data_IF_259030702321
#
_entry.id   IF_259030702321
#
_cell.length_a   1.000
_cell.length_b   1.000
_cell.length_c   1.000
_cell.angle_alpha   90.00
_cell.angle_beta   90.00
_cell.angle_gamma   90.00
#
_symmetry.space_group_name_H-M   'P 1'
#
loop_
_entity.id
_entity.type
_entity.pdbx_description
1 polymer ?
#
# COMPACT_ATOMS: atom_id res chain seq x y z
N UNK A 1 -48.25 16.05 13.70
CA UNK A 1 -47.99 14.81 13.91
C UNK A 1 -46.53 14.84 12.61
N UNK A 2 -45.27 14.90 12.70
CA UNK A 2 -44.18 14.42 11.70
C UNK A 2 -44.35 12.93 11.42
N UNK A 3 -44.46 12.32 10.42
CA UNK A 3 -44.20 11.49 9.92
C UNK A 3 -43.08 11.19 8.95
N UNK A 4 -41.66 10.16 9.90
CA UNK A 4 -40.89 10.45 9.32
C UNK A 4 -40.69 9.55 7.85
N UNK A 5 -40.31 9.82 7.01
CA UNK A 5 -39.50 9.52 5.64
C UNK A 5 -38.56 8.18 5.29
N UNK A 6 -39.21 6.92 6.15
CA UNK A 6 -38.24 5.98 6.51
C UNK A 6 -37.88 5.82 5.06
N UNK A 7 -38.71 5.27 3.90
CA UNK A 7 -38.65 5.16 2.72
C UNK A 7 -37.81 5.92 2.05
N UNK A 8 -37.69 7.05 1.74
CA UNK A 8 -37.00 8.60 1.27
C UNK A 8 -35.36 8.14 2.25
N UNK A 9 -35.32 8.36 3.59
CA UNK A 9 -34.15 7.69 3.90
C UNK A 9 -33.20 6.91 3.34
N UNK A 10 -33.86 5.76 3.74
CA UNK A 10 -33.16 4.45 2.90
C UNK A 10 -32.64 4.41 1.46
N UNK A 11 -33.61 5.20 0.28
CA UNK A 11 -33.12 5.70 -0.96
C UNK A 11 -31.97 6.50 -0.51
N UNK A 12 -31.94 7.47 -0.17
CA UNK A 12 -30.76 8.67 0.17
C UNK A 12 -29.46 7.93 0.74
N UNK A 13 -30.06 6.74 1.71
CA UNK A 13 -28.28 6.45 2.07
C UNK A 13 -28.17 5.16 0.98
N UNK A 14 -28.73 4.30 0.59
CA UNK A 14 -27.95 3.76 -0.54
C UNK A 14 -27.38 4.76 -1.92
N UNK A 15 -28.48 5.81 -2.22
CA UNK A 15 -27.59 6.41 -2.81
C UNK A 15 -25.89 6.70 -2.54
N UNK A 16 -26.21 7.37 -1.62
CA UNK A 16 -24.93 7.96 -0.63
C UNK A 16 -23.97 6.92 -0.38
N UNK A 17 -24.45 5.02 -0.22
CA UNK A 17 -23.42 4.55 -0.20
C UNK A 17 -23.14 3.95 -1.71
N UNK A 18 -23.95 4.30 -2.73
CA UNK A 18 -23.02 4.11 -4.04
C UNK A 18 -22.59 5.13 -4.56
N UNK A 19 -22.79 6.29 -4.01
CA UNK A 19 -21.77 7.97 -4.12
C UNK A 19 -20.50 8.09 -3.32
N UNK A 20 -20.67 7.38 -2.24
CA UNK A 20 -19.43 6.61 -1.68
C UNK A 20 -17.98 5.78 -1.61
N UNK A 21 -18.59 4.23 -2.68
CA UNK A 21 -18.01 4.24 -3.76
C UNK A 21 -17.37 5.12 -4.95
N UNK A 22 -18.08 5.91 -4.97
CA UNK A 22 -17.53 7.11 -6.41
C UNK A 22 -16.00 7.59 -6.06
N UNK A 23 -14.94 7.38 -6.13
CA UNK A 23 -13.75 8.86 -5.93
C UNK A 23 -13.53 9.43 -7.21
N UNK A 24 -13.96 10.48 -7.05
CA UNK A 24 -13.59 11.53 -8.24
C UNK A 24 -12.44 10.82 -9.23
N UNK A 25 -11.87 10.49 -10.32
CA UNK A 25 -11.06 10.68 -11.02
C UNK A 25 -10.80 12.39 -11.80
N UNK A 26 -10.40 12.74 -11.29
CA UNK A 26 -9.56 14.25 -11.57
C UNK A 26 -9.14 14.18 -13.36
N UNK A 27 -10.38 15.11 -14.41
CA UNK A 27 -10.17 14.87 -15.45
C UNK A 27 -10.39 13.75 -17.01
N UNK A 28 -11.41 14.36 -17.29
CA UNK A 28 -11.33 13.50 -18.30
C UNK A 28 -13.09 12.94 -18.63
N UNK A 29 -13.65 12.89 -19.57
CA UNK A 29 -15.19 12.11 -19.97
C UNK A 29 -14.88 10.96 -19.06
N UNK A 30 -16.23 10.76 -17.56
CA UNK A 30 -15.94 9.63 -16.56
C UNK A 30 -17.01 9.05 -17.49
N UNK A 31 -15.67 7.61 -18.07
CA UNK A 31 -16.28 6.42 -18.48
C UNK A 31 -16.98 5.60 -17.06
N UNK A 32 -18.62 5.53 -16.55
CA UNK A 32 -18.84 4.64 -15.56
C UNK A 32 -19.84 4.08 -15.70
N UNK A 33 -20.56 3.21 -14.35
CA UNK A 33 -22.02 2.65 -15.20
C UNK A 33 -22.77 3.27 -13.77
N UNK A 34 -23.71 4.25 -13.87
CA UNK A 34 -24.50 5.15 -13.10
C UNK A 34 -25.62 4.19 -12.79
N UNK A 35 -26.64 4.21 -11.94
CA UNK A 35 -28.09 3.90 -11.87
C UNK A 35 -28.37 3.77 -13.12
N UNK A 36 -28.45 4.14 -14.00
CA UNK A 36 -29.47 4.28 -15.42
C UNK A 36 -28.70 2.89 -16.31
N UNK A 37 -27.04 2.69 -16.24
CA UNK A 37 -26.35 2.39 -16.95
C UNK A 37 -26.69 0.78 -16.18
N UNK A 38 -26.86 0.67 -14.96
CA UNK A 38 -26.89 -0.52 -14.51
C UNK A 38 -28.49 -1.11 -14.16
N UNK A 39 -29.74 -0.50 -14.06
CA UNK A 39 -30.80 -0.67 -14.91
C UNK A 39 -30.52 -1.23 -16.57
N UNK A 40 -30.02 -0.31 -16.93
CA UNK A 40 -30.03 -0.92 -18.72
C UNK A 40 -29.33 -2.44 -19.04
N UNK A 41 -28.16 -2.54 -18.32
CA UNK A 41 -27.73 -4.18 -17.88
C UNK A 41 -28.66 -5.09 -17.83
N UNK A 42 -29.35 -4.62 -16.60
CA UNK A 42 -30.45 -5.66 -16.21
C UNK A 42 -31.32 -5.88 -17.03
N UNK A 43 -32.18 -4.78 -17.78
CA UNK A 43 -33.44 -4.80 -18.80
C UNK A 43 -32.78 -5.74 -19.80
N UNK A 44 -31.35 -5.96 -20.41
CA UNK A 44 -30.47 -6.17 -21.56
C UNK A 44 -30.73 -7.31 -20.87
N UNK A 45 -31.12 -8.49 -19.65
CA UNK A 45 -30.07 -9.54 -19.68
C UNK A 45 -28.74 -9.41 -19.50
N UNK A 46 -27.94 -8.68 -19.07
CA UNK A 46 -26.30 -8.90 -19.18
C UNK A 46 -26.01 -9.66 -18.00
N UNK A 47 -25.64 -10.02 -18.15
CA UNK A 47 -24.78 -11.25 -16.54
C UNK A 47 -23.74 -10.56 -15.75
N UNK A 48 -23.87 -10.27 -14.63
CA UNK A 48 -22.71 -9.80 -13.69
C UNK A 48 -21.41 -10.39 -14.52
N UNK A 49 -20.21 -9.44 -14.38
CA UNK A 49 -18.54 -10.56 -14.89
C UNK A 49 -18.28 -11.52 -13.74
N UNK A 50 -17.93 -12.84 -13.94
CA UNK A 50 -17.52 -13.50 -13.16
C UNK A 50 -15.65 -13.14 -13.08
N UNK A 51 -15.31 -12.98 -11.89
CA UNK A 51 -14.06 -12.57 -11.83
C UNK A 51 -13.73 -13.08 -10.76
N UNK A 52 -13.71 -14.57 -10.61
CA UNK A 52 -13.05 -15.16 -9.56
C UNK A 52 -11.85 -15.78 -9.99
N UNK A 53 -11.64 -16.12 -11.37
CA UNK A 53 -10.12 -16.17 -12.12
C UNK A 53 -8.98 -15.13 -11.32
N UNK A 54 -9.28 -13.96 -10.89
CA UNK A 54 -8.47 -13.17 -10.34
C UNK A 54 -7.67 -13.82 -9.05
N UNK A 55 -8.03 -14.91 -8.76
CA UNK A 55 -7.44 -15.84 -7.56
C UNK A 55 -6.43 -17.02 -8.16
N UNK A 56 -6.44 -17.20 -9.76
CA UNK A 56 -6.04 -18.23 -10.10
C UNK A 56 -4.51 -18.22 -10.25
N UNK A 57 -3.91 -18.33 -9.41
CA UNK A 57 -2.12 -17.74 -9.42
C UNK A 57 -1.28 -19.34 -8.86
N UNK A 58 -0.35 -19.40 -9.81
CA UNK A 58 1.03 -20.43 -8.86
C UNK A 58 2.27 -19.44 -8.59
N UNK A 59 2.69 -19.65 -7.69
CA UNK A 59 4.26 -19.37 -7.69
C UNK A 59 5.31 -20.35 -7.39
N UNK A 60 6.67 -19.90 -7.96
CA UNK A 60 7.88 -21.36 -7.77
C UNK A 60 8.17 -20.84 -6.05
N UNK A 61 9.36 -21.58 -5.82
CA UNK A 61 10.44 -21.29 -5.10
C UNK A 61 10.70 -19.55 -4.91
N UNK A 62 11.15 -19.14 -5.76
CA UNK A 62 11.80 -17.78 -6.19
C UNK A 62 10.70 -16.68 -5.88
N UNK A 63 9.03 -16.97 -5.80
CA UNK A 63 8.26 -15.68 -5.92
C UNK A 63 8.02 -15.35 -7.56
N UNK A 64 8.26 -16.21 -8.43
CA UNK A 64 8.18 -15.85 -9.54
C UNK A 64 6.68 -16.19 -9.75
N UNK A 65 5.59 -15.38 -9.99
CA UNK A 65 3.46 -15.53 -10.20
C UNK A 65 3.45 -16.01 -11.99
N UNK A 66 3.11 -16.77 -12.23
CA UNK A 66 2.20 -17.05 -13.63
C UNK A 66 0.77 -16.82 -13.06
N UNK A 67 0.51 -16.31 -13.65
CA UNK A 67 -1.18 -16.04 -14.39
C UNK A 67 -1.41 -16.30 -15.31
N UNK A 68 -2.63 -17.71 -14.94
CA UNK A 68 -2.94 -18.49 -16.48
C UNK A 68 -4.18 -17.06 -17.49
N UNK A 69 -3.10 -17.40 -18.67
CA UNK A 69 -4.27 -16.44 -19.77
C UNK A 69 -5.77 -17.12 -19.84
N UNK A 70 -6.40 -16.51 -19.82
CA UNK A 70 -8.02 -16.37 -20.32
C UNK A 70 -8.82 -15.72 -21.10
N UNK A 71 -9.05 -16.53 -21.61
CA UNK A 71 -10.49 -16.14 -22.96
C UNK A 71 -11.54 -15.36 -22.26
N UNK A 72 -12.19 -14.05 -22.89
CA UNK A 72 -13.71 -13.99 -22.62
C UNK A 72 -14.13 -13.22 -23.76
N UNK A 73 -15.58 -12.93 -23.30
CA UNK A 73 -16.70 -12.51 -24.73
C UNK A 73 -16.89 -11.51 -23.79
N UNK A 74 -17.06 -10.11 -24.85
CA UNK A 74 -17.66 -8.96 -24.82
C UNK A 74 -18.97 -8.98 -24.84
N UNK A 75 -19.52 -8.39 -23.60
CA UNK A 75 -20.70 -8.31 -23.63
C UNK A 75 -21.73 -7.32 -23.55
N UNK A 76 -20.77 -6.36 -23.39
CA UNK A 76 -21.59 -5.00 -23.49
C UNK A 76 -20.18 -3.53 -23.36
N UNK A 77 -20.28 -2.76 -24.52
CA UNK A 77 -19.32 -1.46 -24.73
C UNK A 77 -20.30 -0.20 -24.10
N UNK A 78 -19.34 0.72 -23.57
CA UNK A 78 -19.42 1.92 -22.96
C UNK A 78 -18.92 3.06 -23.31
N UNK A 79 -19.34 4.29 -24.09
CA UNK A 79 -18.96 4.97 -24.69
C UNK A 79 -19.50 6.10 -24.61
N UNK A 80 -19.23 7.37 -24.40
CA UNK A 80 -19.69 8.92 -24.23
C UNK A 80 -21.37 8.14 -23.50
N UNK A 81 -20.97 8.37 -22.13
CA UNK A 81 -22.30 8.00 -21.32
C UNK A 81 -23.72 6.97 -22.22
N UNK A 82 -23.14 6.41 -23.06
CA UNK A 82 -24.18 5.16 -23.61
C UNK A 82 -23.79 4.18 -23.80
N UNK A 83 -24.51 2.68 -24.07
CA UNK A 83 -24.19 1.71 -24.42
C UNK A 83 -24.19 1.38 -25.81
N UNK A 84 -22.83 1.22 -26.81
CA UNK A 84 -22.67 0.68 -28.03
C UNK A 84 -22.65 -0.70 -28.40
N UNK A 85 -22.66 -0.87 -29.64
CA UNK A 85 -22.21 -2.47 -30.43
C UNK A 85 -20.76 -1.85 -31.09
N UNK A 86 -20.29 -1.15 -30.98
CA UNK A 86 -18.60 -1.23 -31.38
C UNK A 86 -17.91 -0.08 -31.08
N UNK A 87 -16.75 0.09 -30.92
CA UNK A 87 -15.79 1.18 -30.77
C UNK A 87 -14.50 0.74 -31.82
N UNK A 88 -13.70 1.90 -32.35
CA UNK A 88 -12.99 1.68 -32.98
C UNK A 88 -11.80 2.77 -32.12
N UNK A 89 -10.54 2.84 -32.95
CA UNK A 89 -9.53 3.71 -32.81
C UNK A 89 -10.09 5.02 -32.62
N UNK A 90 -10.79 5.70 -33.28
CA UNK A 90 -11.28 7.33 -33.26
C UNK A 90 -11.97 7.38 -31.65
N UNK A 91 -12.66 6.76 -31.14
CA UNK A 91 -12.99 6.50 -29.49
C UNK A 91 -11.35 6.57 -28.81
N UNK A 92 -11.39 7.97 -27.87
CA UNK A 92 -10.71 8.57 -26.94
C UNK A 92 -10.94 7.40 -25.54
N UNK A 93 -12.14 7.27 -25.00
CA UNK A 93 -12.30 6.31 -23.98
C UNK A 93 -13.12 5.56 -23.97
N UNK A 94 -12.75 4.36 -23.76
CA UNK A 94 -14.17 3.36 -23.34
C UNK A 94 -14.10 2.34 -22.05
N UNK A 95 -15.06 2.11 -22.05
CA UNK A 95 -15.12 1.18 -20.82
C UNK A 95 -16.16 -0.59 -21.38
N UNK A 96 -15.72 -1.86 -21.20
CA UNK A 96 -15.68 -3.38 -21.43
C UNK A 96 -16.17 -3.21 -20.68
N UNK A 97 -17.06 -4.40 -20.42
CA UNK A 97 -17.94 -5.54 -19.84
C UNK A 97 -17.74 -6.30 -20.68
N UNK A 98 -16.84 -7.82 -19.52
CA UNK A 98 -17.17 -8.94 -20.07
C UNK A 98 -17.61 -9.75 -19.50
N UNK A 99 -17.80 -11.40 -20.12
CA UNK A 99 -18.37 -12.12 -19.17
C UNK A 99 -17.56 -12.85 -18.10
N UNK A 100 -16.62 -12.51 -18.14
CA UNK A 100 -15.35 -13.05 -17.19
C UNK A 100 -13.90 -12.07 -17.21
N UNK A 101 -13.46 -12.29 -16.06
CA UNK A 101 -12.35 -11.51 -15.95
C UNK A 101 -11.10 -12.47 -14.95
N UNK A 102 -10.11 -11.96 -15.40
CA UNK A 102 -9.11 -12.33 -14.32
C UNK A 102 -8.10 -10.95 -13.39
N UNK A 103 -8.73 -10.36 -14.04
CA UNK A 103 -8.13 -8.73 -13.40
C UNK A 103 -9.02 -8.33 -11.87
N UNK A 104 -8.34 -7.58 -11.18
CA UNK A 104 -8.74 -7.05 -9.90
C UNK A 104 -9.34 -6.00 -10.72
N UNK A 105 -10.60 -5.40 -10.08
CA UNK A 105 -10.77 -4.29 -9.61
C UNK A 105 -10.64 -3.39 -8.62
N UNK A 106 -10.57 -2.11 -8.42
CA UNK A 106 -10.27 -1.61 -6.96
C UNK A 106 -11.34 -1.82 -5.92
N UNK A 107 -10.64 -2.26 -5.04
CA UNK A 107 -11.68 -2.69 -3.74
C UNK A 107 -10.45 -2.70 -2.71
N UNK A 108 -11.19 -2.74 -1.56
CA UNK A 108 -10.63 -3.15 -0.01
C UNK A 108 -9.20 -1.94 0.18
N UNK A 109 -8.97 -1.07 -0.57
CA UNK A 109 -7.88 -0.28 -0.64
C UNK A 109 -6.79 -0.86 -1.42
N UNK A 110 -7.13 -1.89 -2.15
CA UNK A 110 -6.17 -2.44 -3.33
C UNK A 110 -6.43 -1.58 -4.87
N UNK A 111 -5.65 -1.30 -5.35
CA UNK A 111 -5.61 -0.41 -6.51
C UNK A 111 -6.02 -1.36 -7.74
N UNK A 112 -6.77 -1.27 -8.83
CA UNK A 112 -6.96 -2.12 -9.78
C UNK A 112 -5.46 -2.45 -10.29
N UNK A 113 -5.83 -3.56 -11.20
CA UNK A 113 -4.47 -4.28 -12.28
C UNK A 113 -4.45 -3.42 -13.39
N UNK A 114 -3.57 -3.65 -13.83
CA UNK A 114 -3.27 -2.77 -15.49
C UNK A 114 -3.21 -4.45 -16.73
N UNK A 115 -3.24 -4.28 -17.84
CA UNK A 115 -3.03 -4.53 -18.74
C UNK A 115 -3.58 -4.60 -19.86
N UNK A 116 -3.82 -5.90 -20.81
CA UNK A 116 -4.76 -5.43 -21.99
C UNK A 116 -5.39 -6.52 -22.68
N UNK A 117 -6.43 -6.06 -23.32
CA UNK A 117 -7.21 -6.76 -24.15
C UNK A 117 -7.35 -7.67 -25.43
N UNK A 118 -6.57 -8.26 -25.86
CA UNK A 118 -6.40 -8.59 -27.49
C UNK A 118 -7.46 -9.46 -28.39
N UNK A 119 -7.85 -9.23 -29.32
CA UNK A 119 -8.85 -9.40 -29.95
C UNK A 119 -8.20 -11.40 -30.26
N UNK A 120 -8.91 -12.22 -30.46
CA UNK A 120 -8.64 -13.86 -30.80
C UNK A 120 -8.86 -13.67 -32.09
N UNK A 121 -9.33 -12.63 -32.87
CA UNK A 121 -9.82 -13.11 -34.93
C UNK A 121 -9.04 -11.85 -35.42
N UNK A 122 -8.26 -10.79 -34.78
CA UNK A 122 -8.29 -10.26 -35.21
C UNK A 122 -6.88 -9.33 -34.67
N UNK A 123 -5.73 -9.28 -35.15
CA UNK A 123 -4.29 -9.23 -34.95
C UNK A 123 -3.82 -7.66 -34.28
N UNK A 124 -4.66 -6.94 -35.12
CA UNK A 124 -4.70 -5.19 -35.17
C UNK A 124 -5.10 -4.87 -33.89
N UNK A 125 -6.38 -5.31 -32.91
CA UNK A 125 -7.00 -4.74 -32.27
C UNK A 125 -6.66 -5.41 -30.69
N UNK A 126 -6.10 -4.15 -30.01
CA UNK A 126 -5.69 -3.92 -28.50
C UNK A 126 -6.37 -2.79 -27.88
N UNK A 127 -6.85 -3.27 -26.85
CA UNK A 127 -7.38 -2.58 -25.78
C UNK A 127 -6.59 -2.31 -24.68
N UNK A 128 -5.70 -1.16 -24.18
CA UNK A 128 -4.98 -0.83 -23.01
C UNK A 128 -5.94 -0.73 -21.77
N UNK A 129 -5.79 -1.14 -21.01
CA UNK A 129 -6.17 -1.15 -19.72
C UNK A 129 -5.72 0.06 -18.58
N UNK A 130 -6.53 0.97 -18.13
CA UNK A 130 -6.46 2.54 -17.99
C UNK A 130 -6.56 2.32 -16.05
N UNK A 131 -8.40 1.54 -15.64
CA UNK A 131 -8.76 1.50 -14.69
C UNK A 131 -10.22 0.26 -15.14
N UNK A 132 -10.06 -0.29 -13.42
CA UNK A 132 -10.78 -1.33 -13.55
C UNK A 132 -11.95 -0.82 -12.58
N UNK A 133 -13.04 -0.76 -12.54
CA UNK A 133 -14.26 -0.46 -11.53
C UNK A 133 -15.13 -1.27 -11.63
N UNK A 134 -15.59 -1.86 -10.39
CA UNK A 134 -16.61 -2.43 -9.92
C UNK A 134 -17.77 -2.18 -9.78
N UNK A 135 -19.13 -2.10 -9.73
CA UNK A 135 -20.28 -1.48 -9.95
C UNK A 135 -21.58 -2.23 -10.20
N UNK A 136 -22.19 -2.44 -8.90
CA UNK A 136 -23.36 -3.78 -8.68
C UNK A 136 -23.03 -4.83 -9.58
N UNK A 137 -21.71 -5.39 -9.38
CA UNK A 137 -21.22 -6.86 -9.31
C UNK A 137 -20.73 -6.66 -11.21
N UNK A 138 -20.87 -5.82 -12.43
CA UNK A 138 -20.36 -5.53 -13.01
C UNK A 138 -18.78 -5.11 -12.78
N UNK A 139 -17.61 -5.82 -14.07
CA UNK A 139 -16.38 -5.25 -13.99
C UNK A 139 -16.10 -4.26 -15.52
N UNK A 140 -15.95 -3.37 -14.94
CA UNK A 140 -15.92 -2.10 -15.95
C UNK A 140 -14.11 -2.07 -16.00
N UNK A 141 -14.20 -2.49 -17.41
CA UNK A 141 -12.42 -2.00 -18.07
C UNK A 141 -12.60 -0.72 -18.69
N UNK A 142 -11.88 0.21 -18.40
CA UNK A 142 -11.88 1.87 -18.75
C UNK A 142 -10.53 1.71 -19.30
N UNK A 143 -10.23 2.15 -20.71
CA UNK A 143 -9.08 2.22 -21.56
C UNK A 143 -8.89 2.71 -22.78
N UNK A 144 -8.34 3.22 -23.44
CA UNK A 144 -7.91 2.79 -24.99
C UNK A 144 -8.00 1.67 -25.94
N UNK A 145 -8.52 2.31 -27.25
CA UNK A 145 -8.66 0.86 -28.14
C UNK A 145 -7.39 1.49 -29.10
N UNK A 146 -6.91 0.36 -30.04
CA UNK A 146 -6.10 0.46 -31.27
C UNK A 146 -7.14 -0.37 -32.36
N UNK A 147 -7.48 -0.24 -33.09
CA UNK A 147 -8.38 -1.43 -34.34
C UNK A 147 -10.09 -1.17 -33.39
N UNK A 148 -10.55 -2.29 -34.12
CA UNK A 148 -11.99 -2.07 -33.51
C UNK A 148 -12.59 -3.51 -32.64
N UNK A 149 -13.15 -3.30 -31.90
CA UNK A 149 -14.14 -4.21 -30.77
C UNK A 149 -15.34 -4.18 -31.15
N UNK A 150 -16.14 -5.39 -30.89
CA UNK A 150 -17.73 -5.23 -30.74
C UNK A 150 -18.47 -6.14 -30.00
N UNK A 151 -19.31 -5.83 -29.41
CA UNK A 151 -20.69 -6.64 -28.42
C UNK A 151 -20.37 -8.05 -29.21
N UNK A 152 -20.25 -9.48 -28.63
CA UNK A 152 -20.18 -10.33 -28.58
C UNK A 152 -18.57 -11.01 -29.22
N UNK A 153 -17.49 -9.62 -29.78
CA UNK A 153 -15.71 -10.25 -29.73
C UNK A 153 -15.44 -11.25 -28.46
N UNK A 154 -14.21 -12.34 -28.89
CA UNK A 154 -13.91 -13.43 -28.03
C UNK A 154 -12.44 -12.61 -28.34
N UNK A 155 -11.77 -12.51 -26.69
CA UNK A 155 -10.63 -11.64 -26.65
C UNK A 155 -10.00 -12.67 -25.46
N UNK A 156 -8.71 -12.51 -25.68
CA UNK A 156 -7.46 -12.27 -24.80
C UNK A 156 -7.11 -11.60 -23.64
N UNK A 157 -6.86 -11.96 -22.53
CA UNK A 157 -6.76 -11.28 -21.52
C UNK A 157 -4.97 -11.30 -20.77
N UNK A 158 -4.33 -10.35 -21.03
CA UNK A 158 -3.31 -10.95 -20.59
C UNK A 158 -2.93 -9.41 -19.43
N UNK A 159 -2.64 -9.64 -18.30
CA UNK A 159 -2.19 -9.04 -17.03
C UNK A 159 -0.75 -8.38 -17.42
N UNK A 160 -0.86 -7.04 -16.34
CA UNK A 160 0.68 -6.69 -15.80
C UNK A 160 1.02 -7.30 -14.97
N UNK A 161 1.73 -8.48 -14.82
CA UNK A 161 2.27 -9.67 -14.11
C UNK A 161 3.45 -8.52 -13.43
N UNK A 162 3.72 -7.97 -13.02
CA UNK A 162 5.06 -7.15 -12.73
C UNK A 162 3.81 -6.00 -11.60
N UNK A 163 3.53 -5.23 -12.26
CA UNK A 163 2.30 -4.80 -11.20
C UNK A 163 1.57 -5.51 -9.99
N UNK A 164 0.77 -6.51 -10.37
CA UNK A 164 -0.13 -7.39 -9.84
C UNK A 164 0.81 -8.27 -9.04
N UNK A 165 2.11 -8.58 -9.00
CA UNK A 165 2.95 -9.21 -8.03
C UNK A 165 2.84 -8.18 -6.89
N UNK A 166 3.76 -6.99 -7.09
CA UNK A 166 4.13 -6.15 -6.30
C UNK A 166 2.96 -5.23 -5.48
N UNK A 167 1.45 -5.24 -6.05
CA UNK A 167 -0.03 -5.69 -5.27
C UNK A 167 -0.18 -6.83 -4.24
N UNK A 168 0.27 -7.70 -4.66
CA UNK A 168 -0.12 -8.83 -3.90
C UNK A 168 0.94 -8.72 -2.82
N UNK A 169 2.09 -8.65 -2.68
CA UNK A 169 3.51 -7.91 -1.71
C UNK A 169 2.83 -7.05 -0.75
N UNK A 170 2.80 -6.04 -1.54
CA UNK A 170 1.77 -4.66 -0.72
C UNK A 170 0.55 -4.95 0.07
N UNK A 171 -0.08 -5.55 -0.34
CA UNK A 171 -1.36 -6.08 0.16
C UNK A 171 -0.71 -7.55 1.21
N UNK A 172 -0.55 -8.40 1.41
CA UNK A 172 0.08 -9.53 2.30
C UNK A 172 1.31 -8.46 3.45
N UNK A 173 1.94 -7.58 2.92
CA UNK A 173 2.49 -6.84 3.61
C UNK A 173 1.48 -5.72 4.67
N UNK A 174 0.87 -5.23 4.02
CA UNK A 174 -0.21 -4.89 5.06
C UNK A 174 -1.16 -5.55 5.99
N UNK A 175 -0.95 -6.41 5.93
CA UNK A 175 -1.69 -8.15 6.98
C UNK A 175 -0.24 -8.35 8.15
N UNK A 176 0.52 -8.42 7.45
CA UNK A 176 1.85 -8.43 8.14
C UNK A 176 2.19 -7.45 9.49
N UNK A 177 1.88 -6.45 8.61
CA UNK A 177 2.11 -4.56 9.59
C UNK A 177 1.11 -5.02 10.36
N UNK A 178 -0.37 -5.23 10.06
CA UNK A 178 -1.87 -4.52 11.13
C UNK A 178 -1.08 -5.86 12.18
N UNK A 179 -0.92 -6.81 12.05
CA UNK A 179 -0.74 -8.24 13.02
C UNK A 179 0.51 -7.32 14.11
N UNK A 180 1.50 -6.71 13.37
CA UNK A 180 2.63 -6.36 14.40
C UNK A 180 2.27 -4.98 14.97
N UNK A 181 1.14 -4.24 14.56
CA UNK A 181 0.99 -3.00 15.00
C UNK A 181 -0.39 -3.86 16.22
N UNK A 182 -0.76 -4.58 16.20
CA UNK A 182 -1.94 -5.23 17.04
C UNK A 182 -0.93 -5.67 17.98
N UNK A 183 0.17 -5.93 18.76
CA UNK A 183 0.73 -6.47 19.54
C UNK A 183 1.94 -5.42 19.81
N UNK A 184 1.55 -4.16 19.65
CA UNK A 184 2.72 -2.92 20.22
C UNK A 184 1.49 -2.09 20.35
N UNK A 185 0.39 -2.09 19.95
CA UNK A 185 -0.74 -0.81 20.32
C UNK A 185 -2.02 -1.04 20.86
N UNK A 186 -2.12 -0.71 21.77
CA UNK A 186 -3.18 -1.19 22.60
C UNK A 186 -4.87 -1.03 21.74
N UNK A 187 -4.96 -0.13 20.65
CA UNK A 187 -5.96 0.13 20.15
C UNK A 187 -5.49 0.07 18.55
N UNK A 188 -5.77 -0.87 17.55
CA UNK A 188 -4.52 -0.81 16.29
C UNK A 188 -6.04 -0.78 15.35
N UNK A 189 -7.20 -0.46 15.52
CA UNK A 189 -8.61 -0.49 14.45
C UNK A 189 -8.20 0.37 13.43
N UNK A 190 -7.80 -0.67 12.15
CA UNK A 190 -7.51 0.42 10.64
C UNK A 190 -9.22 1.11 10.69
N UNK A 191 -8.83 2.46 10.06
CA UNK A 191 -9.19 3.43 9.66
C UNK A 191 -9.17 3.64 7.80
N UNK A 192 -8.38 3.03 7.15
CA UNK A 192 -8.18 3.10 5.67
C UNK A 192 -6.85 2.71 5.64
N UNK A 193 -6.79 2.00 4.43
CA UNK A 193 -5.58 1.18 3.86
C UNK A 193 -5.86 1.98 1.80
N UNK A 194 -4.32 1.66 1.80
CA UNK A 194 -4.02 1.81 0.06
C UNK A 194 -2.73 0.67 0.10
N UNK A 195 -3.05 -0.05 -0.96
CA UNK A 195 -2.11 -0.79 -1.38
C UNK A 195 -2.15 -0.67 -2.90
N UNK A 196 -1.16 -0.08 -2.75
CA UNK A 196 -0.70 0.50 -4.53
C UNK A 196 0.93 -1.05 -4.87
N UNK A 197 1.37 -0.45 -6.44
CA UNK A 197 2.42 -0.94 -6.46
C UNK A 197 3.83 -0.67 -5.99
N UNK A 198 3.86 0.51 -5.63
CA UNK A 198 5.18 0.65 -5.36
C UNK A 198 5.33 1.38 -3.68
N UNK A 199 4.15 1.34 -2.93
CA UNK A 199 4.22 1.38 -1.77
C UNK A 199 2.77 0.70 -1.21
N UNK A 200 2.92 0.68 0.24
CA UNK A 200 1.33 0.40 1.10
C UNK A 200 1.01 1.42 2.27
N UNK A 201 0.19 1.66 2.39
CA UNK A 201 -0.60 3.18 3.60
C UNK A 201 -1.11 2.28 4.30
N UNK A 202 -1.11 2.57 5.60
CA UNK A 202 -2.51 1.72 6.60
C UNK A 202 -2.33 2.56 7.55
N UNK A 203 -4.14 3.32 7.64
CA UNK A 203 -4.29 4.44 8.35
C UNK A 203 -5.18 3.26 9.73
N UNK A 204 -4.25 3.88 11.09
CA UNK A 204 -5.32 3.06 12.50
C UNK A 204 -5.40 4.04 13.77
N UNK A 205 -6.34 3.25 14.30
CA UNK A 205 -6.19 4.40 14.90
C UNK A 205 -4.97 3.68 16.10
N UNK A 206 -4.61 5.11 17.19
CA UNK A 206 -3.62 5.46 18.49
C UNK A 206 -3.63 6.59 19.23
N UNK A 207 -3.79 6.42 20.21
CA UNK A 207 -3.55 7.76 20.91
C UNK A 207 -2.22 8.49 20.69
N UNK A 208 -1.20 7.63 20.74
CA UNK A 208 -0.40 8.89 20.57
C UNK A 208 0.60 8.30 19.46
N UNK A 209 1.46 8.63 18.80
CA UNK A 209 2.53 8.63 17.74
C UNK A 209 3.44 7.20 18.66
N UNK A 210 4.06 6.74 17.46
CA UNK A 210 4.45 5.17 17.73
C UNK A 210 6.08 6.00 18.01
N UNK A 211 6.47 5.31 19.18
CA UNK A 211 8.55 5.70 19.43
C UNK A 211 9.08 5.02 18.58
N UNK A 212 10.20 5.48 18.35
CA UNK A 212 11.28 5.15 17.75
C UNK A 212 11.46 3.29 17.76
N UNK A 213 11.86 2.76 19.25
CA UNK A 213 11.43 1.48 19.37
C UNK A 213 10.39 0.67 18.99
N UNK A 214 9.43 1.48 19.11
CA UNK A 214 8.03 0.64 18.47
C UNK A 214 8.08 0.84 16.85
N UNK A 215 8.30 1.08 16.30
CA UNK A 215 8.60 1.54 14.89
C UNK A 215 9.84 0.35 14.71
N UNK A 216 10.96 0.51 15.39
CA UNK A 216 11.66 -0.80 14.68
C UNK A 216 11.58 -1.87 15.75
N UNK A 217 10.77 -2.39 16.35
CA UNK A 217 10.05 -3.21 17.02
C UNK A 217 9.17 -3.88 16.20
N UNK A 218 7.84 -2.96 15.16
CA UNK A 218 7.15 -3.14 14.15
C UNK A 218 7.60 -3.58 13.33
N UNK A 219 8.64 -3.38 12.49
CA UNK A 219 9.52 -3.94 11.86
C UNK A 219 10.16 -5.51 11.90
N UNK A 220 10.56 -4.81 12.91
CA UNK A 220 11.14 -7.11 13.45
C UNK A 220 10.09 -7.81 13.69
N UNK A 221 9.09 -7.67 13.88
CA UNK A 221 8.16 -8.97 13.91
C UNK A 221 7.25 -9.03 12.73
N UNK A 222 7.55 -7.81 11.67
CA UNK A 222 7.06 -8.35 10.30
C UNK A 222 8.59 -8.89 9.28
N UNK A 223 9.36 -8.36 9.75
CA UNK A 223 10.69 -9.75 9.99
C UNK A 223 10.92 -11.06 10.06
N UNK A 224 10.26 -11.22 10.86
CA UNK A 224 10.12 -11.98 11.98
C UNK A 224 9.57 -12.62 11.14
N UNK A 225 8.07 -12.23 10.68
CA UNK A 225 6.75 -13.44 10.11
C UNK A 225 7.42 -13.86 8.16
N UNK A 226 7.94 -12.75 8.33
CA UNK A 226 8.69 -12.77 6.55
C UNK A 226 9.68 -14.06 6.44
N UNK A 227 10.42 -13.97 7.38
CA UNK A 227 11.68 -15.22 7.46
C UNK A 227 11.02 -16.39 8.30
N UNK A 228 9.99 -16.72 8.44
CA UNK A 228 9.19 -17.63 8.62
C UNK A 228 8.68 -18.51 7.21
N UNK A 229 8.64 -17.67 6.69
CA UNK A 229 8.36 -18.20 5.19
C UNK A 229 6.49 -19.11 5.51
N UNK A 230 5.56 -18.00 5.96
CA UNK A 230 4.82 -18.86 6.20
C UNK A 230 3.74 -18.74 5.00
N UNK A 231 2.97 -19.76 4.50
CA UNK A 231 2.06 -20.15 3.88
C UNK A 231 0.84 -19.22 3.96
N UNK A 232 0.15 -18.53 3.15
CA UNK A 232 -1.13 -17.67 2.89
C UNK A 232 -2.04 -18.39 2.34
N UNK A 233 -3.30 -18.93 3.47
CA UNK A 233 -4.20 -19.42 2.73
C UNK A 233 -5.38 -18.46 2.97
N UNK A 234 -6.30 -19.02 2.20
CA UNK A 234 -7.56 -18.11 1.89
C UNK A 234 -9.01 -19.29 1.74
N UNK A 235 -9.66 -18.88 2.08
CA UNK A 235 -11.34 -19.69 1.28
C UNK A 235 -12.47 -18.53 1.47
N UNK A 236 -13.35 -19.27 0.91
CA UNK A 236 -14.95 -18.78 1.45
C UNK A 236 -15.39 -19.14 2.37
N UNK A 237 -15.77 -18.36 3.36
CA UNK A 237 -16.62 -19.31 4.58
C UNK A 237 -17.71 -17.94 4.87
N UNK A 238 -19.29 -18.63 5.50
CA UNK A 238 -20.15 -18.82 5.88
C UNK A 238 -19.73 -17.24 6.88
N UNK A 239 -20.61 -16.02 6.50
CA UNK A 239 -20.03 -14.61 7.10
C UNK A 239 -20.61 -15.16 8.65
N UNK A 240 -21.76 -15.65 9.26
CA UNK A 240 -21.95 -15.78 10.57
C UNK A 240 -20.83 -16.99 11.22
N UNK A 241 -20.63 -17.56 10.61
CA UNK A 241 -19.27 -18.67 11.19
C UNK A 241 -17.94 -18.65 10.85
N UNK A 242 -17.53 -17.44 10.14
CA UNK A 242 -16.39 -16.71 10.01
C UNK A 242 -16.29 -15.18 11.24
N UNK A 243 -17.10 -14.99 11.52
CA UNK A 243 -17.45 -13.87 12.14
C UNK A 243 -16.99 -14.81 13.89
N UNK A 244 -17.18 -16.13 14.05
CA UNK A 244 -16.77 -16.79 15.43
C UNK A 244 -15.02 -16.73 15.51
N UNK A 245 -14.42 -17.10 14.17
CA UNK A 245 -13.05 -17.03 14.51
C UNK A 245 -12.10 -16.46 16.14
N UNK A 246 -11.55 -16.86 16.38
CA UNK A 246 -11.14 -15.61 17.81
C UNK A 246 -10.18 -14.71 16.94
N UNK A 247 -10.29 -13.80 16.96
CA UNK A 247 -9.09 -12.64 16.90
C UNK A 247 -9.24 -12.61 15.14
N UNK A 248 -9.82 -13.05 14.34
CA UNK A 248 -10.27 -12.43 13.15
C UNK A 248 -10.47 -10.96 13.16
N UNK A 249 -9.98 -9.85 12.00
CA UNK A 249 -9.73 -8.52 12.11
C UNK A 249 -10.79 -8.31 10.78
N UNK A 250 -11.82 -7.35 11.16
CA UNK A 250 -12.48 -6.83 9.88
C UNK A 250 -13.29 -5.57 10.70
N UNK A 251 -13.44 -4.12 8.86
CA UNK A 251 -13.10 -3.50 8.94
C UNK A 251 -14.50 -3.07 9.76
N UNK A 252 -14.30 -1.68 10.82
CA UNK A 252 -16.08 -1.78 11.36
C UNK A 252 -16.55 -0.58 10.71
N UNK A 253 -17.99 -1.42 10.48
CA UNK A 253 -18.95 -0.26 9.25
C UNK A 253 -19.26 -0.84 8.33
N UNK A 254 -17.96 -1.41 7.76
CA UNK A 254 -18.10 -2.40 6.01
C UNK A 254 -18.93 -3.35 5.84
N UNK A 255 -20.39 -3.40 4.85
CA UNK A 255 -20.91 -4.37 4.27
C UNK A 255 -20.38 -5.50 3.95
N UNK A 256 -19.77 -7.18 4.51
CA UNK A 256 -19.54 -8.05 4.15
C UNK A 256 -20.31 -9.52 3.51
N UNK A 257 -20.11 -9.51 2.02
CA UNK A 257 -20.74 -10.59 1.21
C UNK A 257 -20.77 -12.07 1.86
N UNK A 258 -22.00 -12.77 1.85
CA UNK A 258 -21.94 -14.05 2.24
C UNK A 258 -21.94 -15.06 1.24
N UNK A 259 -21.08 -15.84 1.12
CA UNK A 259 -19.76 -16.27 2.03
C UNK A 259 -18.84 -15.34 1.95
N UNK A 260 -18.33 -14.74 2.75
CA UNK A 260 -17.00 -14.23 3.31
C UNK A 260 -15.70 -14.82 2.93
N UNK A 261 -14.78 -13.86 2.04
CA UNK A 261 -13.60 -14.59 1.88
C UNK A 261 -12.78 -13.94 2.90
N UNK A 262 -12.05 -15.17 3.80
CA UNK A 262 -10.90 -15.03 4.87
C UNK A 262 -9.71 -15.60 4.37
N UNK A 263 -9.04 -14.93 4.98
CA UNK A 263 -7.54 -14.86 4.37
C UNK A 263 -6.81 -15.12 5.73
N UNK A 264 -5.68 -16.34 5.65
CA UNK A 264 -5.07 -16.20 7.12
C UNK A 264 -3.46 -16.48 6.93
N UNK A 265 -2.74 -16.15 7.54
CA UNK A 265 -0.78 -16.33 7.78
C UNK A 265 -0.54 -17.21 8.52
N UNK A 266 -0.11 -17.85 7.74
CA UNK A 266 0.22 -19.68 8.71
C UNK A 266 -0.36 -20.32 9.29
N UNK A 267 -1.33 -20.47 9.12
CA UNK A 267 -2.63 -21.80 9.62
C UNK A 267 -3.72 -21.59 8.56
N UNK A 268 -3.77 -22.72 8.37
CA UNK A 268 -5.31 -22.81 7.09
C UNK A 268 -6.39 -22.42 7.42
N UNK A 269 -7.56 -22.05 6.82
CA UNK A 269 -8.59 -22.01 6.73
C UNK A 269 -9.70 -22.34 7.57
N UNK A 270 -9.35 -23.92 6.65
CA UNK A 270 -9.64 -24.96 7.66
C UNK A 270 -9.80 -25.06 9.21
N UNK A 271 -8.29 -24.86 9.28
CA UNK A 271 -8.02 -25.33 10.54
C UNK A 271 -8.71 -23.98 11.77
N UNK A 272 -8.91 -23.47 11.28
CA UNK A 272 -9.71 -21.90 12.07
C UNK A 272 -11.29 -21.84 12.08
N UNK A 273 -11.28 -22.62 10.78
CA UNK A 273 -13.32 -23.17 10.75
C UNK A 273 -13.28 -24.27 11.47
N UNK A 274 -12.13 -24.99 11.81
CA UNK A 274 -12.58 -26.46 12.56
C UNK A 274 -12.33 -26.14 14.17
N UNK A 275 -11.29 -24.91 14.55
CA UNK A 275 -11.83 -24.84 15.72
C UNK A 275 -11.87 -22.97 16.68
N UNK A 276 -12.37 -22.65 16.17
CA UNK A 276 -12.74 -21.55 15.90
C UNK A 276 -12.63 -20.49 17.29
N UNK A 277 -12.32 -21.13 18.52
CA UNK A 277 -12.35 -20.84 19.78
C UNK A 277 -10.72 -20.91 20.48
N UNK A 278 -9.74 -21.78 19.70
CA UNK A 278 -8.54 -21.76 19.77
C UNK A 278 -7.86 -20.75 19.88
N UNK A 279 -7.96 -20.03 19.40
CA UNK A 279 -7.19 -18.73 19.40
C UNK A 279 -6.16 -18.70 18.23
N UNK A 280 -6.47 -18.89 17.11
CA UNK A 280 -5.26 -19.12 16.40
C UNK A 280 -5.48 -17.62 15.70
N UNK A 281 -6.17 -16.44 15.48
CA UNK A 281 -6.15 -15.38 15.11
C UNK A 281 -5.86 -13.93 15.93
N UNK A 282 -5.47 -14.80 16.79
CA UNK A 282 -4.42 -13.85 18.25
C UNK A 282 -2.78 -14.17 17.87
N UNK A 283 -2.40 -15.14 17.43
CA UNK A 283 -1.31 -15.51 17.22
C UNK A 283 -0.60 -15.43 16.00
N UNK A 284 -1.26 -14.93 14.59
CA UNK A 284 -1.30 -14.54 13.45
C UNK A 284 -2.14 -13.59 13.21
N UNK A 285 -2.01 -13.02 11.54
CA UNK A 285 -3.12 -12.44 10.73
C UNK A 285 -4.22 -13.19 10.50
N UNK A 286 -5.61 -12.96 10.78
CA UNK A 286 -6.41 -13.58 10.37
C UNK A 286 -7.58 -12.40 10.12
N UNK A 287 -8.38 -12.15 8.18
CA UNK A 287 -8.69 -11.46 7.94
C UNK A 287 -9.34 -11.37 7.37
N UNK A 288 -10.94 -10.44 6.91
CA UNK A 288 -12.35 -10.91 6.06
C UNK A 288 -11.19 -9.89 4.90
N UNK A 289 -10.92 -10.59 3.82
CA UNK A 289 -9.95 -10.23 2.77
C UNK A 289 -10.81 -10.42 1.42
N UNK A 290 -10.91 -9.93 0.37
CA UNK A 290 -11.08 -9.79 -0.98
C UNK A 290 -10.03 -9.39 -2.03
N UNK A 291 -8.97 -9.36 -1.62
CA UNK A 291 -7.73 -8.50 -2.19
C UNK A 291 -6.41 -9.84 -2.97
N UNK A 292 -5.91 -9.47 -3.49
CA UNK A 292 -4.97 -11.10 -4.20
C UNK A 292 -3.44 -10.81 -3.13
N UNK A 293 -3.01 -11.72 -2.76
CA UNK A 293 -2.12 -12.08 -1.85
C UNK A 293 -0.85 -13.00 -2.49
N UNK A 294 -0.12 -12.54 -1.97
CA UNK A 294 1.12 -13.60 -2.25
C UNK A 294 0.85 -15.11 -1.58
N UNK A 295 1.54 -16.16 -1.93
CA UNK A 295 1.55 -17.35 -1.47
C UNK A 295 2.10 -17.90 -0.37
N UNK A 296 2.95 -16.83 -0.06
CA UNK A 296 4.25 -17.25 0.93
C UNK A 296 4.55 -16.05 1.48
N UNK A 297 4.76 -15.64 3.08
CA UNK A 297 5.70 -14.60 3.33
C UNK A 297 6.72 -14.00 2.38
N UNK A 298 7.57 -14.92 2.47
CA UNK A 298 8.80 -14.94 2.05
C UNK A 298 8.48 -14.13 0.26
N UNK A 299 7.68 -13.97 -0.05
CA UNK A 299 7.43 -13.53 -1.32
C UNK A 299 7.63 -12.07 -1.05
N UNK A 300 6.85 -11.41 -0.28
CA UNK A 300 7.07 -10.02 0.20
C UNK A 300 8.51 -9.33 0.19
N UNK A 301 9.56 -10.11 0.07
CA UNK A 301 10.87 -9.82 0.36
C UNK A 301 11.00 -8.48 1.98
N UNK A 302 11.28 -7.67 1.47
CA UNK A 302 11.57 -7.12 2.77
C UNK A 302 10.61 -6.05 2.88
N UNK A 303 10.49 -5.60 4.27
CA UNK A 303 8.88 -4.50 4.35
C UNK A 303 10.29 -3.44 5.46
N UNK A 304 9.61 -2.27 4.59
CA UNK A 304 10.23 -1.01 5.58
C UNK A 304 9.23 0.04 6.03
N UNK A 305 9.11 0.27 7.21
CA UNK A 305 8.08 1.72 7.60
C UNK A 305 8.77 2.74 7.34
N UNK A 306 8.50 3.26 6.15
CA UNK A 306 9.21 4.67 5.96
C UNK A 306 8.34 6.45 6.65
N UNK A 307 7.68 6.08 6.97
CA UNK A 307 6.79 7.53 7.68
C UNK A 307 5.95 6.70 8.88
N UNK A 308 5.24 7.45 10.04
CA UNK A 308 4.50 7.12 10.95
C UNK A 308 3.95 8.48 10.76
N UNK A 309 3.15 9.49 10.84
CA UNK A 309 2.29 10.56 11.01
C UNK A 309 0.68 10.33 11.58
N UNK A 310 0.67 11.45 12.67
CA UNK A 310 -0.87 11.76 12.74
C UNK A 310 -1.62 12.67 11.85
N UNK A 311 -2.67 11.80 11.28
CA UNK A 311 -3.76 12.73 10.01
C UNK A 311 -4.78 13.17 10.56
N UNK A 312 -5.15 12.76 12.15
CA UNK A 312 -6.43 13.42 12.67
C UNK A 312 -6.27 12.71 14.07
N UNK A 313 -7.43 13.52 15.29
CA UNK A 313 -7.40 13.31 16.49
C UNK A 313 -7.52 11.57 16.73
N UNK A 314 -6.65 10.78 16.92
CA UNK A 314 -6.60 9.52 17.26
C UNK A 314 -6.82 8.81 16.50
N UNK A 315 -5.64 9.32 15.33
CA UNK A 315 -5.69 8.45 13.82
C UNK A 315 -4.56 8.86 13.31
N UNK A 316 -3.81 7.61 13.07
CA UNK A 316 -2.13 7.94 12.35
C UNK A 316 -1.86 6.51 11.18
N UNK A 317 -0.90 7.15 10.36
CA UNK A 317 -0.57 6.42 9.31
C UNK A 317 0.53 6.52 9.25
N UNK A 318 0.79 4.90 8.65
CA UNK A 318 1.91 4.28 8.35
C UNK A 318 2.09 3.94 6.59
N UNK A 319 3.48 4.51 6.37
CA UNK A 319 3.13 4.30 4.69
C UNK A 319 4.60 3.35 5.50
N UNK A 320 4.91 2.16 4.28
CA UNK A 320 5.83 1.26 3.87
C UNK A 320 6.02 0.76 2.68
N UNK A 321 7.14 0.25 2.45
CA UNK A 321 7.44 0.14 1.03
C UNK A 321 8.18 -2.12 1.42
N UNK A 322 7.49 -2.41 0.42
CA UNK A 322 8.31 -4.01 0.03
C UNK A 322 9.09 -3.96 -1.01
N UNK A 323 9.75 -5.33 -1.17
CA UNK A 323 10.12 -6.00 -2.43
C UNK A 323 11.40 -4.98 -2.42
N UNK A 324 11.19 -4.54 -4.38
CA UNK A 324 12.44 -3.59 -4.81
C UNK A 324 12.47 -2.31 -4.04
N UNK A 325 11.52 -1.79 -3.67
CA UNK A 325 11.32 -0.55 -2.83
C UNK A 325 11.82 -0.35 -1.68
N UNK A 326 11.32 -1.56 -0.59
CA UNK A 326 12.37 -1.73 0.50
C UNK A 326 13.76 -1.87 0.22
N UNK A 327 14.16 -2.84 -0.60
CA UNK A 327 15.92 -3.26 -0.98
C UNK A 327 16.19 -2.10 -1.41
N UNK A 328 15.47 -0.89 -2.22
CA UNK A 328 16.52 0.35 -2.40
C UNK A 328 16.32 1.10 -1.09
N UNK A 329 15.48 1.37 -0.02
CA UNK A 329 15.18 1.85 0.64
C UNK A 329 16.30 1.79 1.87
N UNK A 330 16.94 0.46 1.74
CA UNK A 330 18.01 -0.32 2.77
C UNK A 330 19.25 -0.04 2.14
N UNK A 331 19.56 -0.23 0.90
CA UNK A 331 20.89 -0.12 0.01
C UNK A 331 21.28 1.66 0.50
N UNK A 332 19.97 2.33 0.47
CA UNK A 332 20.45 3.94 0.92
C UNK A 332 20.71 4.45 2.02
N UNK A 333 19.69 3.42 3.23
CA UNK A 333 20.21 3.40 4.91
C UNK A 333 21.44 3.13 4.93
N UNK A 334 22.00 2.87 4.16
CA UNK A 334 23.86 1.48 4.55
C UNK A 334 24.54 2.74 3.90
N UNK A 335 24.51 3.35 2.31
CA UNK A 335 24.74 4.32 2.36
C UNK A 335 25.69 5.62 2.81
N UNK A 336 23.61 6.20 3.77
CA UNK A 336 23.84 7.18 4.58
C UNK A 336 24.58 7.02 6.11
N UNK A 337 24.17 5.88 6.36
CA UNK A 337 25.48 5.29 7.47
C UNK A 337 26.78 5.54 7.53
N UNK A 338 27.16 5.05 6.47
CA UNK A 338 28.81 5.14 6.42
C UNK A 338 29.02 6.34 6.21
N UNK A 339 28.85 6.96 5.19
CA UNK A 339 28.86 8.72 5.20
C UNK A 339 28.45 9.30 6.51
N UNK A 340 27.89 9.45 7.55
CA UNK A 340 27.27 9.97 8.74
C UNK A 340 28.42 9.15 9.88
N UNK A 341 28.71 7.98 9.56
CA UNK A 341 29.75 7.40 10.39
C UNK A 341 31.07 8.08 10.17
N UNK A 342 31.35 7.94 9.21
CA UNK A 342 32.48 8.47 8.78
C UNK A 342 32.67 10.25 8.75
N UNK A 343 31.82 11.04 8.64
CA UNK A 343 31.73 12.43 9.25
C UNK A 343 32.22 12.71 10.93
N UNK A 344 31.45 11.39 11.77
CA UNK A 344 31.33 11.60 13.16
C UNK A 344 32.85 11.28 13.44
N UNK A 345 33.63 10.39 13.10
CA UNK A 345 35.01 10.23 12.93
C UNK A 345 35.68 10.88 12.81
N UNK A 346 35.29 12.01 11.80
CA UNK A 346 36.33 13.18 11.54
C UNK A 346 35.98 14.30 12.69
N UNK A 347 34.71 14.45 12.93
CA UNK A 347 34.57 15.43 14.32
C UNK A 347 35.48 14.77 15.23
N UNK A 348 35.50 13.84 15.77
CA UNK A 348 36.23 13.19 16.71
C UNK A 348 37.45 13.13 16.80
N UNK A 349 38.08 12.97 15.68
CA UNK A 349 39.54 13.22 15.18
C UNK A 349 39.99 14.69 15.52
N UNK A 350 38.92 15.72 14.67
CA UNK A 350 39.06 16.94 14.92
C UNK A 350 39.53 17.36 15.99
N UNK A 351 38.30 17.15 17.09
CA UNK A 351 38.28 17.73 18.17
C UNK A 351 39.33 17.16 19.09
N UNK A 352 39.91 16.20 19.08
CA UNK A 352 41.23 15.55 19.55
C UNK A 352 42.47 16.21 18.99
N UNK A 353 42.49 16.43 18.02
CA UNK A 353 43.78 16.91 17.35
C UNK A 353 43.95 18.49 17.53
N UNK A 354 43.15 19.34 18.35
CA UNK A 354 43.37 20.57 17.96
C UNK A 354 43.68 20.89 19.55
N UNK A 355 44.94 22.00 19.50
CA UNK A 355 45.00 22.62 20.27
C UNK A 355 45.05 24.19 19.74
N UNK A 356 45.11 23.90 18.43
CA UNK A 356 45.14 25.09 17.54
C UNK A 356 43.59 25.17 16.90
N UNK A 357 42.74 26.22 17.07
CA UNK A 357 41.71 26.43 16.27
C UNK A 357 41.98 26.51 15.06
N UNK A 358 41.48 26.00 13.86
CA UNK A 358 41.59 25.91 12.52
C UNK A 358 39.55 26.41 12.11
N UNK A 359 39.09 27.86 11.88
CA UNK A 359 38.18 28.23 11.62
C UNK A 359 37.54 27.53 10.20
N UNK A 360 38.69 27.72 9.43
CA UNK A 360 38.14 27.31 8.42
C UNK A 360 37.72 25.83 8.30
N UNK A 361 38.08 24.56 8.66
CA UNK A 361 38.32 23.37 8.71
C UNK A 361 36.57 23.38 9.93
N UNK A 362 36.06 24.17 10.68
CA UNK A 362 35.05 24.14 11.30
C UNK A 362 33.66 24.59 10.40
N UNK A 363 34.04 25.31 9.49
CA UNK A 363 33.06 25.69 8.85
C UNK A 363 33.00 24.52 7.77
N UNK A 364 33.83 24.17 7.12
CA UNK A 364 33.59 23.07 6.16
C UNK A 364 32.92 21.66 6.75
N UNK A 365 32.85 21.56 8.09
CA UNK A 365 32.38 20.50 8.55
C UNK A 365 30.91 20.56 9.23
N UNK A 366 30.73 22.12 9.57
CA UNK A 366 29.29 22.56 9.51
C UNK A 366 28.48 22.58 8.14
N UNK A 367 29.38 22.44 7.80
CA UNK A 367 28.22 22.69 5.52
C UNK A 367 28.21 21.19 5.32
N UNK A 368 29.17 20.33 5.68
CA UNK A 368 28.93 18.59 5.90
C UNK A 368 27.87 18.15 6.78
N UNK A 369 28.04 18.49 8.00
CA UNK A 369 26.90 18.33 8.65
C UNK A 369 25.07 18.51 8.15
N UNK A 370 25.38 20.04 7.96
CA UNK A 370 24.13 21.01 7.49
C UNK A 370 23.79 20.02 6.08
N UNK A 371 24.81 19.81 5.02
CA UNK A 371 24.39 19.05 3.77
C UNK A 371 23.45 17.26 4.11
N UNK A 372 24.54 17.05 4.79
CA UNK A 372 23.93 15.53 5.19
C UNK A 372 23.03 15.54 5.93
N UNK A 373 22.72 16.30 7.06
CA UNK A 373 21.04 16.64 7.81
C UNK A 373 20.00 16.69 6.49
N UNK A 374 20.28 17.29 5.47
CA UNK A 374 19.17 17.43 4.72
C UNK A 374 18.81 16.31 3.82
N UNK A 375 19.70 15.94 3.51
CA UNK A 375 19.75 14.44 2.70
C UNK A 375 19.35 13.13 3.71
N UNK A 376 19.71 13.32 4.82
CA UNK A 376 19.21 11.92 5.59
C UNK A 376 17.59 12.16 6.00
N UNK A 377 17.61 14.36 5.94
CA UNK A 377 16.11 14.23 6.12
C UNK A 377 15.08 14.02 5.06
N UNK A 378 15.43 14.05 3.59
CA UNK A 378 14.53 13.11 2.41
C UNK A 378 15.02 12.24 2.16
N UNK A 379 15.48 11.18 2.72
CA UNK A 379 16.11 10.18 2.54
C UNK A 379 14.61 8.97 2.94
N UNK A 380 14.10 8.45 1.72
CA UNK A 380 13.08 7.36 1.58
C UNK A 380 13.79 6.17 2.21
N UNK A 381 14.13 5.84 3.76
CA UNK A 381 14.61 4.95 4.74
C UNK A 381 13.70 4.89 5.55
N UNK A 382 13.78 3.64 6.69
CA UNK A 382 13.03 3.65 7.71
C UNK A 382 13.25 4.01 8.42
N UNK A 383 11.79 4.55 9.18
CA UNK A 383 12.01 6.33 9.71
C UNK A 383 12.75 5.94 11.09
N UNK A 384 12.84 4.87 11.54
CA UNK A 384 13.61 4.60 13.06
C UNK A 384 15.33 5.01 12.36
N UNK A 385 15.33 4.49 11.42
CA UNK A 385 17.10 4.78 11.42
C UNK A 385 17.34 5.98 10.72
N UNK A 386 16.11 6.65 9.98
CA UNK A 386 16.23 8.30 10.12
C UNK A 386 16.63 8.96 11.05
N UNK A 387 15.65 8.33 12.27
CA UNK A 387 15.74 9.44 13.48
C UNK A 387 16.87 9.43 14.35
N UNK A 388 17.34 7.82 14.03
CA UNK A 388 18.67 7.51 14.78
C UNK A 388 20.30 8.22 13.63
N UNK A 389 20.30 8.48 12.74
CA UNK A 389 21.04 9.20 11.59
C UNK A 389 21.14 10.53 11.87
N UNK A 390 19.96 11.47 12.13
CA UNK A 390 19.53 12.88 12.91
C UNK A 390 20.21 12.90 14.09
N UNK A 391 19.68 11.97 14.81
CA UNK A 391 20.28 12.17 16.25
C UNK A 391 21.64 12.04 16.30
N UNK A 392 22.77 10.98 15.92
CA UNK A 392 24.45 11.03 15.49
C UNK A 392 24.41 12.19 14.94
N UNK A 393 24.35 12.76 14.13
CA UNK A 393 24.68 14.26 13.31
C UNK A 393 24.44 14.93 13.97
N UNK A 394 23.07 15.50 15.07
CA UNK A 394 22.94 16.27 15.78
C UNK A 394 23.92 16.37 17.35
N UNK A 395 24.30 15.17 17.47
CA UNK A 395 25.35 15.04 18.75
C UNK A 395 26.80 15.58 18.03
N UNK A 396 26.85 15.35 17.07
CA UNK A 396 28.18 15.88 16.08
C UNK A 396 28.16 16.87 16.30
N UNK A 397 27.40 17.60 15.89
CA UNK A 397 26.98 19.51 15.89
C UNK A 397 27.54 20.09 16.43
N UNK A 398 26.74 19.23 18.16
CA UNK A 398 26.86 19.89 19.24
C UNK A 398 28.16 19.55 20.15
N UNK A 399 29.18 18.64 19.65
CA UNK A 399 30.30 18.54 20.12
C UNK A 399 31.32 19.36 19.37
N UNK A 400 31.27 19.89 18.51
CA UNK A 400 31.44 20.57 17.54
C UNK A 400 31.46 22.30 18.00
N UNK A 401 30.28 22.68 18.29
CA UNK A 401 29.52 24.10 18.92
C UNK A 401 30.09 23.56 20.52
N UNK A 402 30.30 23.03 20.97
CA UNK A 402 30.82 23.66 22.20
C UNK A 402 32.10 23.58 22.46
N UNK A 403 33.17 22.69 21.01
CA UNK A 403 34.82 22.75 20.98
C UNK A 403 34.95 24.55 20.53
N UNK A 404 34.14 25.04 19.58
CA UNK A 404 33.89 26.30 19.30
C UNK A 404 33.65 27.25 20.36
N UNK A 405 32.67 26.79 21.07
CA UNK A 405 32.37 28.17 21.98
C UNK A 405 33.91 27.98 23.28
N UNK A 406 34.15 26.43 23.50
CA UNK A 406 35.49 26.80 24.18
C UNK A 406 36.76 27.63 23.96
N UNK A 407 36.62 27.46 23.02
CA UNK A 407 38.22 27.78 21.82
C UNK A 407 37.72 29.72 21.85
N UNK A 408 36.69 29.94 21.93
CA UNK A 408 36.77 31.61 21.74
C UNK A 408 36.33 32.02 22.95
N UNK A 409 36.39 31.25 24.28
CA UNK A 409 36.40 31.75 25.59
C UNK A 409 37.96 31.62 25.98
N UNK A 410 38.49 30.56 25.52
CA UNK A 410 40.61 30.73 25.85
C UNK A 410 40.68 31.59 25.32
N UNK A 411 40.49 32.07 23.48
CA UNK A 411 41.24 33.37 22.74
C UNK A 411 41.22 34.67 24.37
N UNK A 412 39.56 34.67 24.59
CA UNK A 412 39.22 35.69 25.22
C UNK A 412 40.00 36.39 26.48
N UNK A 413 39.72 34.96 27.69
CA UNK A 413 40.66 35.22 28.26
C UNK A 413 42.40 35.81 28.27
N UNK A 414 43.05 35.01 26.81
CA UNK A 414 44.22 35.21 27.09
C UNK A 414 44.68 36.78 26.50
N UNK A 415 43.76 36.97 25.47
CA UNK A 415 43.41 38.32 25.36
C UNK A 415 43.52 39.45 26.50
N UNK A 416 42.64 39.11 27.50
CA UNK A 416 42.46 40.06 28.70
C UNK A 416 43.50 40.15 29.42
N UNK A 417 44.43 39.00 29.85
CA UNK A 417 45.80 39.35 30.26
C UNK A 417 46.70 39.43 29.83
N UNK A 418 46.56 39.77 28.54
CA UNK A 418 47.66 40.37 27.82
C UNK A 418 47.39 42.31 27.89
N UNK A 419 46.39 42.65 28.12
CA UNK A 419 45.48 43.94 28.34
C UNK A 419 46.03 44.52 29.94
N UNK A 420 46.19 43.75 30.99
CA UNK A 420 46.82 43.64 32.03
C UNK A 420 48.11 43.39 32.45
N UNK A 421 49.19 43.41 31.38
CA UNK A 421 50.59 43.71 31.41
C UNK A 421 51.09 45.04 30.32
#
# INVERSE_FOLDING_TARGET
>A
MFQIDLNGYEKAKEEAQIRSQSRKCTGGSIVDLDVHALAELKSKNISVTDDSDKFVYTSDLNGNYVFPDSEATVLAIRYENKFVESVDSSNQMCGIILNKTIFYAESGGQLYDHGFITSLTDEVTEFSILDIQCRGGYILHIGTLHGKLNVGSRVLLSLDTVRRTALMRNHTGTHVLNFALRELVDESEQKGSLVAPDRLRFDFTAKRGMTRDELAKAEEICDTMISKRLNVYSSNVSLSYAKTIQGVRAVFGEAYPDPVRVVSIGVPVTSLVADPEKGYGKTTSVEFCGGTHVLNTKHIGVLVIVSEEAISKGVRRIIALTGHEAERAQKEALRLDNEVNELIQFVNKSISLSQNNNVTDDFNINQQISNLSELVSRAVISQHHRENLREKLFEAKKLLDARDKASRTATTSKVQVSFFF
#
